data_IF_012709275460
#
_entry.id   IF_012709275460
#
_cell.length_a   1.000
_cell.length_b   1.000
_cell.length_c   1.000
_cell.angle_alpha   90.00
_cell.angle_beta   90.00
_cell.angle_gamma   90.00
#
_symmetry.space_group_name_H-M   'P 1'
#
loop_
_entity.id
_entity.type
_entity.pdbx_description
1 polymer ?
#
# COMPACT_ATOMS: atom_id res chain seq x y z
N UNK A 1 2.96 -10.80 -5.43
CA UNK A 1 2.19 -11.67 -4.08
C UNK A 1 1.83 -10.37 -3.51
N UNK A 2 2.89 -9.58 -3.00
CA UNK A 2 2.84 -8.79 -1.94
C UNK A 2 1.76 -7.33 -1.36
N UNK A 3 1.83 -6.61 -2.77
CA UNK A 3 0.94 -5.65 -3.55
C UNK A 3 -0.58 -6.51 -3.25
N UNK A 4 -0.83 -7.00 -4.68
CA UNK A 4 -2.33 -7.85 -4.67
C UNK A 4 -2.78 -8.26 -3.11
N UNK A 5 -1.60 -9.20 -2.36
CA UNK A 5 -2.45 -9.68 -1.00
C UNK A 5 -3.13 -8.60 -0.23
N UNK A 6 -2.15 -7.59 -0.34
CA UNK A 6 -2.56 -6.26 0.77
C UNK A 6 -3.82 -5.60 0.44
N UNK A 7 -4.13 -5.31 -0.89
CA UNK A 7 -5.15 -4.41 -1.51
C UNK A 7 -6.78 -5.81 -1.21
N UNK A 8 -6.30 -6.95 -1.74
CA UNK A 8 -7.73 -8.14 -1.26
C UNK A 8 -7.91 -7.96 -0.06
N UNK A 9 -7.42 -7.65 1.00
CA UNK A 9 -7.50 -7.76 2.34
C UNK A 9 -8.19 -6.59 2.74
N UNK A 10 -7.97 -5.60 2.10
CA UNK A 10 -8.19 -4.29 2.36
C UNK A 10 -10.31 -4.00 2.09
N UNK A 11 -9.97 -5.00 0.93
CA UNK A 11 -11.69 -5.38 0.43
C UNK A 11 -12.15 -6.02 0.94
N UNK A 12 -12.14 -7.07 1.67
CA UNK A 12 -12.81 -8.02 2.33
C UNK A 12 -12.82 -7.80 3.75
N UNK A 13 -11.84 -6.71 4.41
CA UNK A 13 -11.85 -6.52 5.98
C UNK A 13 -12.53 -5.32 6.30
N UNK A 14 -13.75 -4.80 6.47
CA UNK A 14 -13.91 -3.41 6.71
C UNK A 14 -13.76 -2.83 8.35
N UNK A 15 -14.54 -3.91 9.25
CA UNK A 15 -14.10 -3.78 10.35
C UNK A 15 -12.90 -3.92 11.37
N UNK A 16 -11.93 -5.22 10.88
CA UNK A 16 -11.10 -5.61 11.68
C UNK A 16 -9.48 -5.67 10.63
N UNK A 17 -9.57 -4.30 9.76
CA UNK A 17 -8.77 -4.45 8.88
C UNK A 17 -7.33 -4.35 9.32
N UNK A 18 -6.82 -3.60 10.17
CA UNK A 18 -5.51 -3.46 11.00
C UNK A 18 -5.14 -4.55 11.25
N UNK A 19 -6.12 -5.76 12.02
CA UNK A 19 -5.55 -7.18 12.54
C UNK A 19 -5.89 -8.36 11.69
N UNK A 20 -6.67 -8.10 10.19
CA UNK A 20 -6.37 -9.16 9.38
C UNK A 20 -5.12 -8.78 8.41
N UNK A 21 -4.80 -7.39 8.71
CA UNK A 21 -3.18 -6.98 7.31
C UNK A 21 -2.26 -7.68 8.59
N UNK A 22 -2.37 -7.18 9.87
CA UNK A 22 -1.39 -7.63 10.65
C UNK A 22 -0.92 -9.28 10.57
N UNK A 23 -2.26 -10.13 10.61
CA UNK A 23 -1.78 -11.55 10.61
C UNK A 23 -1.49 -11.87 9.13
N UNK A 24 -2.02 -11.32 7.99
CA UNK A 24 -1.18 -11.17 6.69
C UNK A 24 0.05 -11.32 6.65
N UNK A 25 0.97 -10.65 7.07
CA UNK A 25 1.75 -9.62 7.08
C UNK A 25 2.88 -10.61 7.80
N UNK A 26 2.48 -11.01 9.17
CA UNK A 26 3.14 -11.75 9.85
C UNK A 26 4.27 -12.59 8.85
N UNK A 27 4.13 -13.16 8.12
CA UNK A 27 5.02 -14.75 7.30
C UNK A 27 6.15 -13.78 7.13
N UNK A 28 6.46 -12.18 6.90
CA UNK A 28 7.81 -11.83 7.03
C UNK A 28 8.44 -12.17 8.22
N UNK A 29 7.69 -11.56 9.61
CA UNK A 29 8.45 -12.30 10.63
C UNK A 29 9.23 -13.96 11.00
N UNK A 30 8.22 -14.57 10.66
CA UNK A 30 8.50 -16.09 10.38
C UNK A 30 9.42 -16.10 9.32
N UNK A 31 9.82 -15.55 8.20
CA UNK A 31 10.65 -15.56 7.06
C UNK A 31 11.92 -15.26 7.80
N UNK A 32 12.07 -14.01 8.61
CA UNK A 32 13.43 -13.45 8.91
C UNK A 32 13.72 -14.52 10.19
N UNK A 33 12.83 -15.25 10.93
CA UNK A 33 13.30 -15.85 11.92
C UNK A 33 14.11 -17.25 11.64
N UNK A 34 12.77 -18.13 10.35
CA UNK A 34 13.67 -18.99 9.80
C UNK A 34 14.67 -19.01 9.18
N UNK A 35 14.85 -18.42 8.43
CA UNK A 35 15.92 -18.10 7.18
C UNK A 35 17.25 -17.33 8.11
N UNK A 36 16.88 -16.77 9.08
CA UNK A 36 18.16 -16.32 9.78
C UNK A 36 18.90 -17.31 10.44
N UNK A 37 18.02 -18.61 11.08
CA UNK A 37 18.63 -19.74 11.52
C UNK A 37 19.21 -20.61 10.56
N UNK A 38 18.33 -20.79 9.05
CA UNK A 38 18.30 -22.29 8.55
C UNK A 38 19.63 -21.83 7.36
N UNK A 39 19.59 -20.40 6.60
CA UNK A 39 20.55 -19.86 5.62
C UNK A 39 21.99 -20.42 5.75
N UNK A 40 22.92 -20.22 7.31
CA UNK A 40 24.13 -20.70 7.23
C UNK A 40 24.45 -21.93 7.02
N UNK A 41 23.57 -22.76 7.78
CA UNK A 41 23.99 -24.22 7.68
C UNK A 41 23.91 -24.49 6.56
N UNK A 42 22.84 -24.18 5.60
CA UNK A 42 22.53 -24.89 4.24
C UNK A 42 23.52 -24.15 3.68
N UNK A 43 24.27 -23.00 3.69
CA UNK A 43 24.89 -22.24 2.84
C UNK A 43 26.92 -23.37 3.04
N UNK A 44 26.44 -23.56 4.27
CA UNK A 44 28.12 -24.94 4.45
C UNK A 44 27.70 -25.87 3.98
N UNK A 45 25.85 -26.38 4.11
CA UNK A 45 26.26 -27.80 3.28
C UNK A 45 26.30 -27.60 2.11
N UNK A 46 26.23 -26.88 1.12
CA UNK A 46 26.02 -26.37 -0.29
C UNK A 46 28.06 -26.20 -0.28
N UNK A 47 28.53 -26.33 0.41
CA UNK A 47 29.93 -26.13 0.61
C UNK A 47 30.50 -24.46 0.12
N UNK A 48 29.70 -23.60 0.72
CA UNK A 48 29.60 -21.82 0.44
C UNK A 48 29.33 -21.72 -0.98
N UNK A 49 29.21 -23.00 -1.61
CA UNK A 49 28.86 -22.25 -3.33
C UNK A 49 27.84 -20.93 -3.34
N UNK A 50 27.46 -20.28 -4.29
CA UNK A 50 26.86 -19.40 -4.09
C UNK A 50 25.91 -19.62 -5.18
N UNK A 51 26.82 -20.29 -6.39
CA UNK A 51 25.58 -20.72 -7.47
C UNK A 51 24.53 -21.49 -7.20
N UNK A 52 24.72 -22.62 -6.36
CA UNK A 52 23.68 -23.57 -5.51
C UNK A 52 22.65 -23.27 -4.33
N UNK A 53 23.58 -21.94 -3.61
CA UNK A 53 22.49 -21.28 -2.72
C UNK A 53 21.71 -20.71 -3.85
N UNK A 54 21.83 -19.73 -4.39
CA UNK A 54 20.72 -19.15 -5.39
C UNK A 54 19.57 -19.76 -5.54
N UNK A 55 19.96 -21.16 -6.17
CA UNK A 55 19.41 -21.96 -6.54
C UNK A 55 17.97 -22.59 -5.54
N UNK A 56 18.77 -22.71 -4.42
CA UNK A 56 17.92 -23.12 -3.12
C UNK A 56 17.22 -22.34 -3.29
N UNK A 57 17.33 -20.90 -3.12
CA UNK A 57 15.86 -19.52 -3.10
C UNK A 57 15.60 -19.43 -3.79
N UNK A 58 15.87 -19.51 -5.26
CA UNK A 58 15.10 -19.14 -6.40
C UNK A 58 13.72 -20.55 -5.94
N UNK A 59 14.01 -21.86 -5.59
CA UNK A 59 13.21 -22.66 -5.59
C UNK A 59 11.99 -22.04 -4.73
N UNK A 60 12.38 -21.87 -3.49
CA UNK A 60 11.77 -21.44 -2.25
C UNK A 60 10.40 -19.82 -3.10
N UNK A 61 10.73 -18.82 -3.43
CA UNK A 61 10.34 -18.25 -4.36
C UNK A 61 9.54 -18.37 -4.97
N UNK A 62 9.57 -19.06 -5.68
CA UNK A 62 8.84 -19.96 -7.04
C UNK A 62 7.74 -20.72 -6.47
N UNK A 63 7.88 -21.73 -5.37
CA UNK A 63 7.18 -22.56 -4.33
C UNK A 63 6.18 -21.24 -3.57
N UNK A 64 6.53 -20.35 -3.33
CA UNK A 64 5.63 -18.98 -2.87
C UNK A 64 4.84 -18.75 -3.86
N UNK A 65 4.78 -18.68 -5.05
CA UNK A 65 4.17 -18.40 -6.10
C UNK A 65 2.78 -19.07 -6.32
N UNK A 66 2.95 -20.29 -6.06
CA UNK A 66 1.61 -20.94 -5.94
C UNK A 66 0.58 -20.52 -5.27
N UNK A 67 0.97 -20.03 -3.94
CA UNK A 67 -0.51 -19.70 -2.72
C UNK A 67 -0.93 -18.47 -3.59
N UNK A 68 -0.34 -17.93 -4.78
CA UNK A 68 -1.24 -16.69 -5.13
C UNK A 68 -2.74 -16.97 -5.90
N UNK A 69 -2.33 -18.53 -6.57
CA UNK A 69 -3.44 -19.16 -6.94
C UNK A 69 -4.98 -19.70 -5.94
N UNK A 70 -4.35 -19.09 -4.43
CA UNK A 70 -6.23 -18.72 -3.57
C UNK A 70 -6.52 -17.77 -3.61
N UNK A 71 -5.91 -16.46 -4.13
CA UNK A 71 -6.36 -15.49 -4.45
C UNK A 71 -7.93 -15.20 -5.44
N UNK A 72 -9.11 -15.39 -4.41
CA UNK A 72 -10.33 -15.38 -5.41
C UNK A 72 -10.50 -14.26 -4.97
N UNK A 73 -11.48 -13.31 -6.14
CA UNK A 73 -11.96 -11.99 -5.73
C UNK A 73 -13.50 -12.27 -5.40
N UNK A 74 -13.76 -11.42 -4.63
CA UNK A 74 -15.11 -11.00 -4.34
C UNK A 74 -15.72 -11.06 -5.01
N UNK A 75 -17.01 -11.96 -4.84
CA UNK A 75 -18.41 -12.18 -5.84
C UNK A 75 -19.35 -11.71 -5.09
N UNK A 76 -20.08 -10.50 -5.68
CA UNK A 76 -21.45 -9.96 -5.19
C UNK A 76 -22.40 -11.08 -4.42
N UNK A 77 -23.19 -11.19 -3.21
CA UNK A 77 -23.71 -11.86 -2.51
C UNK A 77 -25.02 -11.72 -3.17
N UNK A 78 -25.37 -12.80 -3.23
CA UNK A 78 -27.21 -12.35 -3.75
C UNK A 78 -28.56 -11.37 -3.28
N UNK A 79 -28.00 -11.52 -1.90
CA UNK A 79 -28.19 -10.36 -1.00
C UNK A 79 -27.99 -8.85 -1.27
N UNK A 80 -26.90 -8.57 -1.76
CA UNK A 80 -26.48 -7.12 -1.69
C UNK A 80 -26.86 -6.90 -3.30
N UNK A 81 -26.65 -8.16 -4.25
CA UNK A 81 -27.66 -7.48 -5.29
C UNK A 81 -29.19 -7.24 -5.02
N UNK A 82 -29.89 -8.20 -4.46
CA UNK A 82 -31.30 -7.96 -4.31
C UNK A 82 -31.70 -6.64 -3.96
N UNK A 83 -30.55 -6.33 -2.56
CA UNK A 83 -30.74 -5.07 -2.16
C UNK A 83 -30.56 -3.67 -2.91
N UNK A 84 -29.68 -3.58 -3.46
CA UNK A 84 -29.25 -2.25 -4.46
C UNK A 84 -30.50 -2.29 -5.76
N UNK A 85 -31.00 -3.26 -6.35
CA UNK A 85 -31.87 -3.96 -7.22
C UNK A 85 -33.04 -3.25 -6.60
N UNK A 86 -33.75 -3.00 -5.19
CA UNK A 86 -34.65 -2.85 -4.44
C UNK A 86 -34.38 -0.92 -4.01
N UNK A 87 -33.09 -0.50 -3.96
CA UNK A 87 -33.02 0.75 -4.08
C UNK A 87 -33.09 1.66 -5.52
N UNK A 88 -32.23 0.74 -5.79
CA UNK A 88 -32.74 1.41 -8.10
C UNK A 88 -34.34 1.87 -8.39
N UNK A 89 -34.84 0.26 -7.54
CA UNK A 89 -35.92 0.57 -8.47
C UNK A 89 -37.11 1.69 -7.72
N UNK A 90 -36.84 1.79 -5.96
CA UNK A 90 -37.52 2.48 -5.20
C UNK A 90 -37.24 4.23 -5.39
N UNK A 91 -35.75 4.16 -6.48
CA UNK A 91 -35.40 5.48 -6.87
C UNK A 91 -35.62 5.69 -8.53
N UNK A 92 -36.13 4.86 -8.97
CA UNK A 92 -37.09 4.71 -10.50
C UNK A 92 -38.96 5.05 -9.67
N UNK A 93 -39.21 4.99 -8.52
CA UNK A 93 -40.51 4.91 -8.20
C UNK A 93 -41.51 3.91 -8.79
N UNK A 94 -40.69 2.85 -8.74
CA UNK A 94 -40.98 1.54 -9.09
C UNK A 94 -41.41 0.21 -7.73
N UNK A 95 -42.37 0.41 -7.01
CA UNK A 95 -42.28 -0.27 -5.75
C UNK A 95 -42.29 -1.95 -5.95
N UNK A 96 -42.47 -2.52 -7.44
CA UNK A 96 -42.41 -4.46 -7.68
C UNK A 96 -41.23 -4.61 -7.11
N UNK A 97 -41.15 -5.76 -7.16
CA UNK A 97 -39.63 -6.95 -6.72
C UNK A 97 -38.92 -6.61 -8.27
N UNK A 98 -37.70 -6.28 -7.91
CA UNK A 98 -36.81 -6.22 -9.02
C UNK A 98 -36.75 -7.59 -10.35
N UNK A 99 -36.53 -7.41 -11.56
CA UNK A 99 -36.61 -8.30 -12.51
C UNK A 99 -35.53 -9.15 -12.67
N UNK A 100 -35.85 -10.02 -13.27
CA UNK A 100 -33.88 -11.07 -13.11
C UNK A 100 -33.51 -10.41 -13.45
N UNK A 101 -34.06 -9.97 -14.94
CA UNK A 101 -32.49 -8.81 -15.80
C UNK A 101 -32.29 -8.06 -14.75
N UNK A 102 -32.76 -6.69 -14.53
CA UNK A 102 -32.25 -5.78 -13.43
C UNK A 102 -30.89 -6.64 -12.17
N UNK A 103 -31.85 -7.75 -12.07
CA UNK A 103 -30.68 -8.87 -10.72
C UNK A 103 -28.83 -9.03 -11.47
N UNK A 104 -29.34 -9.66 -12.81
CA UNK A 104 -28.27 -9.91 -13.54
C UNK A 104 -27.48 -8.51 -13.38
N UNK A 105 -27.71 -7.80 -14.02
CA UNK A 105 -27.16 -5.89 -14.38
C UNK A 105 -26.60 -5.55 -13.65
N UNK A 106 -27.23 -5.75 -12.20
CA UNK A 106 -26.80 -4.88 -11.09
C UNK A 106 -25.92 -5.72 -10.39
N UNK A 107 -26.01 -7.50 -10.79
CA UNK A 107 -24.91 -8.51 -10.25
C UNK A 107 -23.68 -8.13 -11.17
N UNK A 108 -23.92 -7.81 -12.64
CA UNK A 108 -22.41 -7.36 -13.62
C UNK A 108 -21.96 -6.03 -13.11
N UNK A 109 -22.69 -4.90 -12.99
CA UNK A 109 -22.17 -3.84 -11.98
C UNK A 109 -21.42 -4.14 -11.14
N UNK A 110 -21.56 -4.81 -10.12
CA UNK A 110 -20.92 -5.10 -8.82
C UNK A 110 -19.82 -5.90 -8.96
N UNK A 111 -19.98 -6.73 -10.26
CA UNK A 111 -18.65 -7.88 -10.29
C UNK A 111 -17.48 -6.63 -11.11
N UNK A 112 -18.12 -5.94 -11.69
CA UNK A 112 -17.17 -5.13 -12.43
C UNK A 112 -16.95 -4.20 -11.64
N UNK A 113 -17.58 -3.37 -10.55
CA UNK A 113 -17.00 -2.58 -9.14
C UNK A 113 -15.95 -3.35 -8.56
N UNK A 114 -16.41 -4.53 -8.32
CA UNK A 114 -15.26 -5.42 -7.46
C UNK A 114 -14.10 -6.71 -8.00
N UNK A 115 -13.72 -5.42 -9.49
CA UNK A 115 -12.43 -5.83 -10.27
C UNK A 115 -11.34 -5.15 -9.64
N UNK A 116 -10.06 -5.52 -9.08
CA UNK A 116 -9.11 -4.90 -8.69
C UNK A 116 -8.48 -3.94 -9.61
N UNK A 117 -8.52 -3.13 -10.01
CA UNK A 117 -7.92 -2.11 -10.49
C UNK A 117 -9.03 -0.79 -11.62
N UNK A 118 -10.41 -1.40 -11.34
CA UNK A 118 -11.50 -0.72 -12.41
C UNK A 118 -10.83 0.95 -11.62
N UNK A 119 -11.25 1.57 -12.17
CA UNK A 119 -11.34 3.35 -11.34
C UNK A 119 -13.13 3.87 -11.76
N UNK A 120 -13.67 4.48 -10.44
CA UNK A 120 -15.06 5.17 -10.76
C UNK A 120 -15.50 5.66 -11.61
N UNK A 121 -14.69 6.17 -12.15
CA UNK A 121 -14.44 7.51 -13.31
C UNK A 121 -15.66 7.13 -14.54
N UNK A 122 -15.83 5.50 -14.88
CA UNK A 122 -16.54 5.30 -16.03
C UNK A 122 -18.03 5.83 -15.94
N UNK A 123 -18.44 5.90 -14.76
CA UNK A 123 -20.05 6.30 -13.98
C UNK A 123 -20.54 7.29 -14.45
N UNK A 124 -19.70 8.56 -15.66
CA UNK A 124 -20.50 9.55 -16.26
C UNK A 124 -20.41 9.13 -17.62
N UNK A 125 -19.55 8.24 -18.54
CA UNK A 125 -20.32 7.91 -20.26
C UNK A 125 -21.55 7.09 -20.04
N UNK A 126 -22.40 8.09 -20.35
CA UNK A 126 -24.22 7.49 -19.97
C UNK A 126 -24.70 6.84 -21.04
N UNK A 127 -25.53 5.91 -20.92
CA UNK A 127 -26.37 5.41 -21.57
C UNK A 127 -26.44 4.60 -22.60
N UNK A 128 -26.30 3.35 -22.84
CA UNK A 128 -26.67 2.25 -23.30
C UNK A 128 -27.96 2.05 -24.04
N UNK A 129 -28.50 2.81 -25.44
CA UNK A 129 -30.52 2.71 -25.62
C UNK A 129 -30.21 1.15 -25.16
N UNK A 130 -31.98 0.82 -24.49
CA UNK A 130 -32.38 -0.19 -24.28
C UNK A 130 -32.74 -0.37 -25.72
N UNK A 131 -32.74 -1.88 -25.99
CA UNK A 131 -33.01 -2.57 -27.31
C UNK A 131 -34.92 -2.48 -27.22
N UNK A 132 -35.57 -1.76 -28.18
CA UNK A 132 -36.50 -1.39 -28.58
C UNK A 132 -37.33 -2.34 -29.94
N UNK A 133 -37.55 -3.52 -29.57
CA UNK A 133 -38.39 -3.96 -31.09
C UNK A 133 -39.68 -3.47 -31.33
N UNK A 134 -39.49 -3.46 -32.46
CA UNK A 134 -40.95 -2.93 -34.08
C UNK A 134 -42.01 -2.36 -33.48
N UNK A 135 -42.37 -1.07 -33.96
CA UNK A 135 -43.15 -1.21 -34.46
C UNK A 135 -44.10 0.42 -34.87
N UNK A 136 -44.26 0.76 -36.09
CA UNK A 136 -45.18 1.69 -37.04
C UNK A 136 -45.27 3.52 -36.24
N UNK A 137 -44.90 4.19 -37.60
CA UNK A 137 -45.02 5.21 -38.29
C UNK A 137 -45.50 6.53 -37.19
N UNK A 138 -45.13 7.52 -38.02
CA UNK A 138 -45.47 8.88 -37.78
C UNK A 138 -44.74 10.05 -36.94
N UNK A 139 -43.53 9.88 -36.82
CA UNK A 139 -43.02 12.05 -37.16
C UNK A 139 -42.01 12.00 -37.69
N UNK A 140 -41.91 12.67 -39.34
CA UNK A 140 -40.58 12.77 -39.66
C UNK A 140 -39.97 14.25 -40.23
N UNK A 141 -40.38 15.00 -38.60
CA UNK A 141 -40.14 16.05 -38.68
C UNK A 141 -39.58 16.70 -37.34
N UNK A 142 -39.51 15.86 -36.43
CA UNK A 142 -38.74 15.68 -35.57
C UNK A 142 -36.98 15.82 -35.27
N UNK A 143 -36.58 14.36 -36.11
CA UNK A 143 -35.35 14.14 -36.63
C UNK A 143 -34.21 14.73 -36.83
N UNK A 144 -34.72 15.54 -37.86
CA UNK A 144 -33.80 16.52 -38.37
C UNK A 144 -33.27 17.69 -38.00
N UNK A 145 -33.79 17.81 -36.85
CA UNK A 145 -33.11 19.43 -36.03
C UNK A 145 -32.51 18.45 -34.76
N UNK A 146 -32.53 17.38 -34.49
CA UNK A 146 -32.05 16.53 -33.40
C UNK A 146 -30.10 15.82 -34.23
N UNK A 147 -30.36 15.49 -35.58
CA UNK A 147 -29.42 14.77 -36.03
C UNK A 147 -28.52 15.94 -36.65
N UNK A 148 -28.67 17.30 -36.48
CA UNK A 148 -27.43 18.06 -36.93
C UNK A 148 -26.72 18.76 -35.18
N UNK A 149 -27.47 18.36 -34.34
CA UNK A 149 -26.45 18.61 -33.28
C UNK A 149 -25.82 17.42 -32.90
N UNK A 150 -26.31 16.30 -32.79
CA UNK A 150 -25.62 14.69 -32.65
C UNK A 150 -24.50 14.44 -33.79
N UNK A 151 -24.85 15.12 -35.03
CA UNK A 151 -23.70 14.89 -36.04
C UNK A 151 -22.29 15.89 -35.39
N UNK A 152 -22.11 17.10 -35.41
CA UNK A 152 -21.41 17.59 -34.58
C UNK A 152 -20.60 17.51 -33.36
N UNK A 153 -21.34 16.71 -32.76
CA UNK A 153 -20.53 16.04 -31.42
C UNK A 153 -20.14 14.34 -31.79
N UNK A 154 -20.59 13.98 -32.96
CA UNK A 154 -19.84 12.66 -33.87
C UNK A 154 -18.51 13.03 -34.17
N UNK A 155 -18.17 13.87 -35.03
CA UNK A 155 -16.59 14.08 -35.64
C UNK A 155 -15.43 14.42 -34.56
N UNK A 156 -15.75 14.67 -33.03
CA UNK A 156 -14.95 14.64 -32.32
C UNK A 156 -14.90 14.12 -31.70
N UNK A 157 -15.89 12.66 -31.78
CA UNK A 157 -15.79 11.69 -31.15
C UNK A 157 -15.32 10.36 -31.38
N UNK A 158 -15.74 10.38 -33.31
CA UNK A 158 -15.73 8.93 -33.45
C UNK A 158 -13.87 8.48 -34.07
N UNK A 159 -13.00 9.74 -33.88
CA UNK A 159 -11.45 9.25 -34.05
C UNK A 159 -10.73 8.93 -32.81
N UNK A 160 -10.91 7.94 -32.06
CA UNK A 160 -9.84 7.22 -31.85
C UNK A 160 -10.26 5.81 -32.31
N UNK A 161 -9.26 6.13 -33.69
CA UNK A 161 -9.14 5.28 -34.56
C UNK A 161 -7.65 4.48 -33.61
N UNK A 162 -8.69 2.77 -33.90
CA UNK A 162 -7.17 1.87 -33.43
C UNK A 162 -6.04 2.26 -34.11
N UNK A 163 -5.55 3.10 -34.14
CA UNK A 163 -3.82 3.43 -34.08
C UNK A 163 -3.23 1.91 -32.99
N UNK A 164 -2.51 0.93 -33.87
CA UNK A 164 -1.67 0.01 -33.06
C UNK A 164 -0.61 1.33 -32.33
N UNK A 165 -1.57 2.26 -31.19
CA UNK A 165 -0.68 2.83 -30.22
C UNK A 165 1.40 2.15 -30.31
N UNK A 166 2.21 2.90 -29.88
CA UNK A 166 3.48 1.87 -29.72
C UNK A 166 2.93 1.37 -28.54
N UNK A 167 3.78 0.07 -28.23
CA UNK A 167 4.21 -0.47 -26.81
C UNK A 167 4.79 0.60 -25.68
N UNK A 168 5.38 1.69 -26.42
CA UNK A 168 5.66 2.71 -25.54
C UNK A 168 4.50 3.81 -25.16
N UNK A 169 3.38 4.08 -25.96
CA UNK A 169 2.20 5.21 -25.86
C UNK A 169 1.24 4.15 -24.38
N UNK A 170 0.95 2.93 -25.04
CA UNK A 170 0.41 2.07 -24.04
C UNK A 170 1.20 1.83 -22.52
N UNK A 171 2.44 1.88 -22.85
CA UNK A 171 2.90 2.09 -21.24
C UNK A 171 2.83 3.62 -20.69
N UNK A 172 2.70 4.08 -21.62
CA UNK A 172 2.95 5.64 -20.77
C UNK A 172 1.64 6.16 -20.41
N UNK A 173 0.41 5.28 -21.01
CA UNK A 173 -0.92 5.44 -20.62
C UNK A 173 -1.19 5.04 -19.27
N UNK A 174 -0.54 3.35 -19.77
CA UNK A 174 -0.56 2.86 -17.89
C UNK A 174 -0.15 3.08 -17.23
N UNK A 175 1.30 3.89 -17.55
CA UNK A 175 2.61 4.46 -16.06
C UNK A 175 1.41 5.71 -15.80
N UNK A 176 0.84 6.56 -16.79
CA UNK A 176 -0.05 7.85 -16.34
C UNK A 176 -1.29 7.24 -15.18
N UNK A 177 -1.87 6.46 -15.24
CA UNK A 177 -2.98 5.77 -15.21
C UNK A 177 -2.80 5.13 -13.69
N UNK A 178 -1.36 4.80 -13.13
CA UNK A 178 -0.85 4.58 -12.29
C UNK A 178 -0.47 6.11 -11.35
N UNK A 179 0.29 6.38 -11.99
CA UNK A 179 0.97 7.64 -11.59
C UNK A 179 -0.44 8.40 -11.37
N UNK A 180 -1.23 8.46 -10.49
CA UNK A 180 -2.27 9.52 -10.18
C UNK A 180 -1.78 10.87 -9.28
N UNK A 181 -1.67 12.04 -10.45
CA UNK A 181 -1.15 13.41 -10.07
C UNK A 181 -1.65 13.93 -9.40
N UNK A 182 -3.34 13.57 -8.57
CA UNK A 182 -3.45 14.20 -7.79
C UNK A 182 -2.79 13.66 -6.62
N UNK A 183 -2.52 12.63 -6.30
CA UNK A 183 -1.70 12.04 -5.23
C UNK A 183 -0.27 12.48 -5.15
N UNK A 184 0.60 12.58 -6.23
CA UNK A 184 1.63 12.69 -6.16
C UNK A 184 2.15 14.46 -6.08
N UNK A 185 0.60 15.47 -5.97
CA UNK A 185 0.95 17.10 -5.83
C UNK A 185 0.09 17.08 -4.39
N UNK A 186 -0.52 15.77 -3.80
CA UNK A 186 -1.43 16.27 -2.41
C UNK A 186 0.00 16.25 -1.22
N UNK A 187 0.09 17.58 -0.93
CA UNK A 187 0.72 17.70 0.71
C UNK A 187 0.78 16.35 1.60
N UNK A 188 -0.31 16.28 2.09
CA UNK A 188 -0.44 14.97 2.93
C UNK A 188 0.30 13.69 2.43
N UNK A 189 -0.30 13.23 1.04
CA UNK A 189 0.56 12.01 0.65
C UNK A 189 1.68 12.16 0.76
N UNK A 190 2.28 13.40 -0.30
CA UNK A 190 3.61 13.52 -0.05
C UNK A 190 4.47 13.03 1.04
N UNK A 191 3.91 14.17 2.41
CA UNK A 191 4.88 14.09 3.78
C UNK A 191 4.76 12.86 4.18
N UNK A 192 3.37 11.56 3.95
CA UNK A 192 3.52 10.24 4.66
C UNK A 192 4.42 9.56 3.25
N UNK A 193 4.77 10.39 2.36
CA UNK A 193 5.82 8.93 0.92
C UNK A 193 7.03 9.00 1.57
N UNK A 194 7.79 10.44 1.85
CA UNK A 194 8.77 10.79 2.22
C UNK A 194 9.01 10.56 3.74
N UNK A 195 8.33 10.14 4.85
CA UNK A 195 8.54 9.81 5.76
C UNK A 195 8.92 7.99 5.72
N UNK A 196 7.95 7.63 4.48
CA UNK A 196 8.32 6.30 4.34
C UNK A 196 9.95 5.95 3.72
N UNK A 197 10.22 6.72 3.15
CA UNK A 197 11.57 6.54 2.48
C UNK A 197 12.50 6.60 3.74
N UNK A 198 12.68 7.58 4.68
CA UNK A 198 13.52 7.76 5.81
C UNK A 198 13.34 6.33 6.89
N UNK A 199 12.34 6.23 6.77
CA UNK A 199 12.12 4.78 7.55
C UNK A 199 12.66 3.60 7.13
N UNK A 200 12.86 3.47 5.81
CA UNK A 200 13.24 2.18 5.42
C UNK A 200 14.43 2.04 4.81
N UNK A 201 15.10 3.97 4.79
CA UNK A 201 16.36 4.25 4.80
C UNK A 201 17.21 3.45 6.06
N UNK A 202 16.53 3.40 6.79
CA UNK A 202 17.46 3.57 8.74
C UNK A 202 16.90 1.47 8.79
N UNK A 203 15.47 1.23 7.98
CA UNK A 203 15.20 0.30 8.72
C UNK A 203 15.97 -0.97 8.09
N UNK A 204 16.50 -1.15 7.01
CA UNK A 204 17.60 -2.64 7.05
C UNK A 204 18.49 -2.48 7.99
N UNK A 205 19.27 -1.24 8.21
CA UNK A 205 20.83 -1.27 9.00
C UNK A 205 21.22 -2.18 10.39
N UNK A 206 19.81 -2.48 11.14
CA UNK A 206 20.69 -3.22 12.17
C UNK A 206 20.14 -4.77 11.71
N UNK A 207 19.32 -5.19 10.33
CA UNK A 207 19.37 -6.43 9.88
C UNK A 207 20.84 -6.49 9.27
N UNK A 208 21.51 -5.70 8.71
CA UNK A 208 22.83 -5.91 8.04
C UNK A 208 24.18 -5.82 8.98
N UNK A 209 23.77 -4.82 9.80
CA UNK A 209 25.20 -4.18 10.31
C UNK A 209 25.37 -4.64 11.80
N UNK A 210 24.08 -4.93 12.59
CA UNK A 210 24.08 -5.27 13.82
C UNK A 210 25.02 -6.25 14.31
N UNK A 211 24.97 -7.75 13.65
CA UNK A 211 26.11 -8.54 14.01
C UNK A 211 27.28 -8.18 13.88
N UNK A 212 27.94 -7.52 12.54
CA UNK A 212 28.82 -6.75 12.30
C UNK A 212 29.42 -5.99 13.84
N UNK A 213 28.53 -5.19 14.00
CA UNK A 213 29.05 -4.03 14.98
C UNK A 213 29.18 -5.06 16.43
N UNK A 214 28.44 -5.76 16.84
CA UNK A 214 28.55 -6.74 17.67
C UNK A 214 29.97 -7.36 17.75
N UNK A 215 30.39 -8.17 16.40
CA UNK A 215 31.53 -8.72 16.32
C UNK A 215 33.03 -7.63 16.23
N UNK A 216 32.72 -6.47 15.55
CA UNK A 216 33.69 -5.47 16.04
C UNK A 216 34.17 -5.26 17.94
N UNK A 217 33.12 -4.97 18.25
CA UNK A 217 33.42 -4.88 19.72
C UNK A 217 33.60 -5.88 20.40
N UNK A 218 32.97 -7.19 20.12
CA UNK A 218 33.62 -8.13 20.82
C UNK A 218 33.85 -9.43 20.22
N UNK A 219 35.18 -9.54 19.43
CA UNK A 219 35.62 -10.69 18.80
C UNK A 219 35.12 -11.95 19.51
N UNK A 220 34.84 -12.19 20.95
CA UNK A 220 34.62 -13.18 21.42
C UNK A 220 33.32 -13.96 21.25
N UNK A 221 31.83 -13.18 20.08
CA UNK A 221 30.60 -13.70 19.95
C UNK A 221 30.97 -14.75 19.24
N UNK A 222 30.21 -16.06 19.19
CA UNK A 222 29.83 -16.94 18.32
C UNK A 222 28.82 -16.39 17.62
N UNK A 223 28.77 -17.25 16.24
CA UNK A 223 27.91 -16.94 15.24
C UNK A 223 26.60 -16.67 15.70
N UNK A 224 25.92 -18.35 16.58
CA UNK A 224 25.04 -18.57 17.23
C UNK A 224 24.57 -16.49 17.72
N UNK A 225 25.65 -16.12 18.70
CA UNK A 225 25.00 -15.34 19.44
C UNK A 225 24.98 -13.48 18.46
N UNK A 226 25.61 -13.79 17.63
CA UNK A 226 25.77 -12.42 15.84
C UNK A 226 24.41 -12.72 15.49
N UNK A 227 24.03 -14.38 15.20
CA UNK A 227 23.05 -14.68 14.33
C UNK A 227 21.27 -14.01 15.39
N UNK A 228 21.21 -14.37 17.00
CA UNK A 228 20.33 -14.32 17.98
C UNK A 228 19.18 -12.79 18.21
N UNK A 229 20.39 -11.48 17.47
CA UNK A 229 19.43 -10.53 17.52
C UNK A 229 18.65 -10.64 16.38
N UNK A 230 18.71 -10.76 14.94
CA UNK A 230 17.84 -11.01 13.42
C UNK A 230 16.89 -12.15 14.13
N UNK A 231 17.29 -13.29 14.68
CA UNK A 231 15.97 -14.29 14.76
C UNK A 231 14.99 -13.68 15.89
N UNK A 232 15.51 -12.97 17.15
CA UNK A 232 14.75 -12.04 17.97
C UNK A 232 13.86 -11.01 17.25
N UNK A 233 14.43 -10.18 16.40
CA UNK A 233 14.22 -9.42 16.02
C UNK A 233 12.44 -10.18 14.97
N UNK A 234 12.74 -10.75 14.19
CA UNK A 234 11.47 -11.63 13.22
C UNK A 234 10.51 -12.35 14.30
N UNK A 235 10.66 -12.67 15.32
CA UNK A 235 9.98 -13.51 16.89
C UNK A 235 9.25 -12.29 17.20
N UNK A 236 10.15 -10.96 17.52
CA UNK A 236 9.32 -9.91 18.25
C UNK A 236 7.90 -9.68 17.09
N UNK A 237 8.70 -9.36 16.04
CA UNK A 237 7.57 -8.49 15.07
C UNK A 237 6.36 -9.36 14.17
N UNK A 238 6.12 -10.82 14.98
CA UNK A 238 4.89 -11.24 14.89
C UNK A 238 4.14 -10.83 15.67
N UNK A 239 4.98 -10.91 16.63
CA UNK A 239 4.29 -10.57 17.88
C UNK A 239 3.34 -9.22 18.56
N UNK A 240 4.46 -8.17 17.91
CA UNK A 240 3.87 -6.68 17.69
C UNK A 240 3.33 -6.35 16.53
N UNK A 241 3.23 -7.20 15.16
CA UNK A 241 2.09 -7.05 14.44
C UNK A 241 0.56 -7.06 14.44
N UNK A 242 0.67 -8.40 15.53
CA UNK A 242 -0.76 -8.54 16.40
C UNK A 242 -1.14 -7.80 17.26
N UNK A 243 -0.28 -7.21 18.03
CA UNK A 243 -0.39 -6.25 19.01
C UNK A 243 -0.37 -4.96 18.36
N UNK A 244 0.34 -4.27 17.78
CA UNK A 244 -0.32 -2.85 16.96
C UNK A 244 -1.64 -3.22 15.99
N UNK A 245 -1.57 -4.10 14.90
CA UNK A 245 -3.33 -4.11 14.78
C UNK A 245 -4.37 -3.65 15.63
N UNK A 246 -4.22 -4.70 16.66
CA UNK A 246 -5.42 -4.37 17.83
C UNK A 246 -5.64 -3.23 18.40
N UNK A 247 -4.40 -2.46 18.86
CA UNK A 247 -4.31 -1.21 19.02
C UNK A 247 -4.79 -0.26 18.25
N UNK A 248 -4.75 -0.32 17.17
CA UNK A 248 -4.77 0.50 15.90
C UNK A 248 -6.76 0.65 15.71
N UNK A 249 -7.45 -0.48 15.79
CA UNK A 249 -8.84 -0.78 15.47
C UNK A 249 -9.50 -0.49 17.17
N UNK A 250 -8.86 0.07 17.92
CA UNK A 250 -9.05 0.57 18.89
C UNK A 250 -10.12 2.06 18.81
N UNK A 251 -11.47 2.33 19.06
CA UNK A 251 -11.89 3.79 18.59
C UNK A 251 -11.38 5.09 19.09
N UNK A 252 -10.39 5.22 19.72
CA UNK A 252 -9.78 5.98 20.45
C UNK A 252 -8.71 6.46 19.90
N UNK A 253 -8.07 5.30 19.13
CA UNK A 253 -6.75 5.95 18.38
C UNK A 253 -6.57 5.60 17.07
N UNK A 254 -5.44 6.05 16.40
CA UNK A 254 -5.76 6.19 14.98
C UNK A 254 -4.43 4.93 14.65
N UNK A 255 -4.34 4.08 13.64
CA UNK A 255 -3.33 3.81 12.97
C UNK A 255 -1.76 4.62 12.77
N UNK A 256 -2.16 6.03 12.47
CA UNK A 256 -0.95 6.82 12.45
C UNK A 256 -0.30 7.02 13.52
N UNK A 257 -1.11 7.50 14.86
CA UNK A 257 -0.66 7.65 16.22
C UNK A 257 0.14 6.28 16.64
N UNK A 258 -0.28 5.14 16.23
CA UNK A 258 0.65 3.81 17.02
C UNK A 258 1.23 3.46 16.11
N UNK A 259 1.61 3.95 14.93
CA UNK A 259 3.09 4.10 13.85
C UNK A 259 4.28 4.86 14.54
N UNK A 260 3.76 5.87 14.34
CA UNK A 260 4.49 7.15 14.71
C UNK A 260 4.97 6.67 16.13
N UNK A 261 4.36 6.62 17.36
CA UNK A 261 5.07 6.31 18.47
C UNK A 261 6.26 5.53 18.46
N UNK A 262 5.64 4.30 17.67
CA UNK A 262 6.55 2.77 17.87
C UNK A 262 7.94 3.18 16.59
N UNK A 263 7.50 4.00 15.86
CA UNK A 263 8.97 4.55 15.03
C UNK A 263 9.60 5.51 15.25
N UNK A 264 9.23 6.70 16.28
CA UNK A 264 10.53 7.19 17.38
C UNK A 264 10.38 6.03 18.25
N UNK A 265 10.23 5.44 19.28
CA UNK A 265 10.62 4.56 19.79
C UNK A 265 11.78 3.79 19.16
N UNK A 266 11.63 2.83 18.31
CA UNK A 266 12.66 2.55 17.29
C UNK A 266 13.55 2.91 17.25
N UNK A 267 13.42 4.10 16.58
CA UNK A 267 14.59 5.37 16.24
C UNK A 267 15.54 6.10 17.43
N UNK A 268 15.16 5.58 18.46
CA UNK A 268 15.46 6.05 19.61
C UNK A 268 16.44 5.41 20.09
N UNK A 269 15.78 3.68 20.12
CA UNK A 269 16.29 2.57 20.90
C UNK A 269 18.14 2.32 19.39
N UNK A 270 17.40 2.66 18.43
CA UNK A 270 18.96 2.84 17.67
C UNK A 270 20.20 3.52 17.84
N UNK A 271 19.76 4.74 18.80
CA UNK A 271 21.13 5.83 19.88
C UNK A 271 21.54 4.93 20.78
N UNK A 272 21.06 4.03 21.10
CA UNK A 272 21.41 3.59 22.28
C UNK A 272 22.35 2.31 22.34
N UNK A 273 22.48 1.81 20.81
CA UNK A 273 23.25 0.48 20.39
C UNK A 273 24.13 1.16 20.40
N UNK A 274 25.33 2.03 20.50
CA UNK A 274 26.49 2.12 20.22
C UNK A 274 27.37 2.20 22.06
N UNK A 275 26.31 1.99 22.78
CA UNK A 275 26.50 1.56 24.31
C UNK A 275 26.33 0.51 25.22
N UNK A 276 25.79 -0.33 23.80
CA UNK A 276 25.44 -1.91 24.11
C UNK A 276 27.15 -2.86 24.58
N UNK A 277 27.40 -3.03 25.05
CA UNK A 277 28.94 -4.18 25.42
C UNK A 277 28.45 -5.66 25.31
N UNK A 278 27.41 -5.74 26.32
CA UNK A 278 27.03 -7.15 26.24
C UNK A 278 25.85 -8.17 25.58
N UNK A 279 25.67 -9.05 25.25
CA UNK A 279 24.84 -9.69 24.36
C UNK A 279 23.30 -8.80 24.89
N UNK A 280 23.19 -8.84 26.42
CA UNK A 280 21.71 -8.78 26.68
C UNK A 280 21.11 -7.63 26.47
N UNK A 281 22.34 -6.12 26.35
CA UNK A 281 21.66 -5.13 25.82
C UNK A 281 21.12 -4.97 24.33
N UNK A 282 21.55 -6.38 23.47
CA UNK A 282 21.36 -6.12 22.00
C UNK A 282 20.00 -6.67 21.75
N UNK A 283 19.90 -7.74 22.83
CA UNK A 283 18.46 -8.79 23.26
C UNK A 283 17.40 -7.54 23.30
N UNK A 284 17.52 -6.62 24.20
CA UNK A 284 17.13 -5.39 24.91
C UNK A 284 16.45 -4.69 23.60
N UNK A 285 17.82 -4.23 22.79
CA UNK A 285 17.44 -3.50 21.93
C UNK A 285 16.25 -4.04 20.63
N UNK A 286 16.38 -5.13 20.46
CA UNK A 286 15.36 -6.03 19.76
C UNK A 286 13.75 -5.69 19.82
N UNK A 287 13.56 -5.41 21.12
CA UNK A 287 12.00 -5.40 21.36
C UNK A 287 11.67 -3.66 20.54
N UNK A 288 12.23 -3.04 21.23
CA UNK A 288 11.43 -1.36 20.72
C UNK A 288 11.69 -1.04 18.90
N UNK A 289 13.04 -1.74 18.58
CA UNK A 289 13.42 -1.92 17.10
C UNK A 289 12.33 -2.52 16.65
N UNK A 290 11.86 -4.01 16.56
CA UNK A 290 10.65 -4.79 16.47
C UNK A 290 9.59 -4.44 16.22
N UNK A 291 9.46 -3.51 17.32
CA UNK A 291 7.85 -2.82 17.19
C UNK A 291 7.80 -1.92 16.57
N UNK A 292 8.64 -0.55 16.38
CA UNK A 292 8.57 0.32 15.22
C UNK A 292 8.54 -0.46 13.59
N UNK A 293 9.16 -1.52 13.31
CA UNK A 293 9.10 -2.60 12.21
C UNK A 293 8.11 -2.90 12.06
N UNK A 294 7.54 -3.63 12.61
CA UNK A 294 6.02 -4.39 12.62
C UNK A 294 5.09 -3.09 12.59
N UNK A 295 4.89 -2.06 13.21
CA UNK A 295 3.95 -1.03 13.47
C UNK A 295 3.87 -0.28 12.12
N UNK A 296 5.20 -0.09 11.75
CA UNK A 296 5.57 0.59 10.31
C UNK A 296 5.05 -0.29 9.29
N UNK A 297 5.31 -1.56 9.07
CA UNK A 297 5.01 -1.94 7.77
C UNK A 297 3.27 -3.08 7.78
N UNK A 298 2.79 -3.14 9.31
CA UNK A 298 1.18 -3.26 9.48
C UNK A 298 0.18 -2.06 9.14
N UNK A 299 0.79 -1.18 9.51
CA UNK A 299 -0.41 0.10 9.76
C UNK A 299 0.07 0.81 8.67
N UNK A 300 0.94 0.58 7.72
CA UNK A 300 1.13 1.41 6.46
C UNK A 300 -0.04 1.80 5.41
N UNK A 301 -0.38 0.62 4.56
CA UNK A 301 -1.61 0.14 4.15
C UNK A 301 -3.18 0.63 4.43
N UNK A 302 -3.00 0.34 5.71
CA UNK A 302 -4.55 0.87 6.86
C UNK A 302 -3.97 2.90 6.71
N UNK A 303 -3.12 3.25 6.95
CA UNK A 303 -2.73 4.37 6.97
C UNK A 303 -3.16 4.79 5.58
N UNK A 304 -2.45 4.50 4.36
CA UNK A 304 -3.11 4.72 3.58
C UNK A 304 -4.39 4.75 2.83
N UNK A 305 -5.08 3.75 3.29
CA UNK A 305 -6.81 3.67 3.02
C UNK A 305 -7.25 4.85 4.09
N UNK A 306 -6.89 4.93 4.91
CA UNK A 306 -7.57 6.47 6.02
C UNK A 306 -7.03 7.24 5.50
N UNK A 307 -5.96 7.67 4.86
CA UNK A 307 -6.03 9.05 4.19
C UNK A 307 -6.53 9.17 3.24
N UNK A 308 -6.91 7.96 2.06
CA UNK A 308 -6.99 8.40 0.59
C UNK A 308 -7.86 7.74 0.38
N UNK A 309 -8.55 6.76 1.24
CA UNK A 309 -9.69 6.35 0.61
C UNK A 309 -9.41 4.32 -0.15
N UNK A 310 -10.34 3.69 0.09
CA UNK A 310 -10.14 2.20 -0.94
C UNK A 310 -9.98 2.53 -1.98
N UNK A 311 -10.43 3.47 -3.27
CA UNK A 311 -10.56 3.43 -4.09
C UNK A 311 -9.23 3.38 -5.04
N UNK A 312 -8.44 4.59 -4.28
CA UNK A 312 -7.18 5.08 -5.18
C UNK A 312 -5.98 4.00 -3.99
N UNK A 313 -6.50 3.44 -3.71
CA UNK A 313 -5.32 2.64 -2.73
C UNK A 313 -4.01 2.15 -3.31
N UNK A 314 -4.40 1.71 -5.11
CA UNK A 314 -3.67 0.90 -5.72
C UNK A 314 -2.80 1.57 -5.91
N UNK A 315 -3.08 2.84 -6.97
CA UNK A 315 -2.03 3.72 -7.12
C UNK A 315 -1.48 4.66 -5.83
N UNK A 316 -2.27 4.82 -4.84
CA UNK A 316 -1.52 5.34 -3.88
C UNK A 316 -0.01 4.73 -2.96
N UNK A 317 -0.27 3.00 -3.10
CA UNK A 317 0.74 2.24 -2.55
C UNK A 317 1.82 1.84 -3.20
N UNK A 318 1.49 1.68 -4.38
CA UNK A 318 2.27 1.60 -5.79
C UNK A 318 3.17 2.65 -6.18
N UNK A 319 2.92 4.45 -5.73
CA UNK A 319 3.69 5.60 -5.28
C UNK A 319 4.50 5.38 -4.44
N UNK A 320 3.77 4.75 -3.02
CA UNK A 320 4.25 4.86 -1.99
C UNK A 320 5.60 3.75 -1.81
N UNK A 321 5.37 2.44 -2.50
CA UNK A 321 6.61 1.70 -2.92
C UNK A 321 7.55 2.07 -3.59
N UNK A 322 7.35 2.63 -4.57
CA UNK A 322 8.62 3.29 -5.40
C UNK A 322 9.26 4.44 -4.28
N UNK A 323 8.94 5.30 -3.75
CA UNK A 323 9.53 6.30 -2.54
C UNK A 323 10.35 5.53 -1.54
N UNK A 324 9.65 4.51 -1.11
CA UNK A 324 10.20 3.58 -0.14
C UNK A 324 11.56 2.79 -0.70
N UNK A 325 11.19 2.28 -2.07
CA UNK A 325 12.38 1.41 -2.62
C UNK A 325 13.32 1.63 -3.12
N UNK A 326 13.57 3.96 -3.28
CA UNK A 326 14.43 4.46 -3.42
C UNK A 326 15.54 4.42 -1.85
N UNK A 327 14.37 4.77 -0.52
CA UNK A 327 15.19 4.82 0.48
C UNK A 327 16.05 3.22 0.51
N UNK A 328 15.35 2.29 0.60
CA UNK A 328 15.89 0.93 0.69
C UNK A 328 17.06 0.50 -0.12
N UNK A 329 17.15 1.03 -1.21
CA UNK A 329 18.75 1.23 -2.01
C UNK A 329 19.86 1.77 -1.58
N UNK A 330 19.26 2.75 -0.84
CA UNK A 330 20.25 3.93 -0.34
C UNK A 330 21.01 3.63 0.96
N UNK A 331 19.61 3.42 1.44
CA UNK A 331 20.23 2.90 2.94
C UNK A 331 21.07 2.07 3.56
N UNK A 332 21.56 1.28 2.92
CA UNK A 332 22.43 0.34 3.33
C UNK A 332 23.96 0.62 3.24
N UNK A 333 23.95 1.13 1.57
CA UNK A 333 25.34 1.87 1.21
C UNK A 333 25.67 2.95 1.97
N UNK A 334 24.73 3.84 2.39
CA UNK A 334 25.43 5.00 3.43
C UNK A 334 25.66 4.52 4.51
N UNK A 335 25.05 3.57 5.00
CA UNK A 335 25.59 2.84 6.24
C UNK A 335 26.93 2.51 6.21
N UNK A 336 27.27 1.61 5.60
CA UNK A 336 28.43 0.98 4.72
C UNK A 336 29.09 2.44 4.84
N UNK A 337 29.22 3.06 3.65
CA UNK A 337 30.27 4.39 3.80
C UNK A 337 30.71 5.00 5.21
N UNK A 338 29.62 5.37 5.47
CA UNK A 338 29.67 5.69 7.34
C UNK A 338 30.93 5.48 7.89
N UNK A 339 30.52 3.97 8.05
CA UNK A 339 31.56 2.79 8.55
C UNK A 339 32.86 3.08 8.07
N UNK A 340 33.03 3.16 6.59
CA UNK A 340 34.50 2.93 6.06
C UNK A 340 35.36 4.15 5.95
N UNK A 341 34.11 5.57 5.83
CA UNK A 341 34.84 6.79 6.51
C UNK A 341 35.44 6.73 8.02
N UNK A 342 34.49 6.25 9.12
CA UNK A 342 34.64 6.32 10.65
C UNK A 342 36.01 5.10 11.02
N UNK A 343 35.75 4.08 10.44
CA UNK A 343 35.90 3.28 11.07
C UNK A 343 35.13 2.43 11.70
N UNK A 344 33.91 2.94 12.45
CA UNK A 344 33.38 2.17 13.13
C UNK A 344 31.62 2.24 12.95
N UNK A 345 30.96 1.34 12.82
CA UNK A 345 29.30 1.10 12.92
C UNK A 345 28.69 2.13 14.18
N UNK A 346 29.07 2.39 14.78
CA UNK A 346 28.71 3.48 16.13
C UNK A 346 28.22 5.06 15.37
N UNK A 347 28.52 5.59 14.78
CA UNK A 347 27.85 6.82 13.47
C UNK A 347 27.06 6.56 12.92
N UNK A 348 26.99 5.35 12.29
CA UNK A 348 25.91 4.51 11.42
C UNK A 348 24.39 4.38 12.25
N UNK A 349 24.56 3.80 13.46
CA UNK A 349 23.68 3.84 14.48
C UNK A 349 23.46 4.84 14.88
N UNK A 350 23.93 5.99 15.50
CA UNK A 350 23.01 7.40 15.30
C UNK A 350 22.45 8.39 14.73
N UNK A 351 23.29 8.29 13.05
CA UNK A 351 22.56 8.60 12.00
C UNK A 351 21.35 8.40 11.71
N UNK A 352 21.42 6.97 11.72
CA UNK A 352 20.38 6.02 11.05
C UNK A 352 19.13 6.47 12.09
N UNK A 353 19.37 5.98 13.50
CA UNK A 353 18.15 6.35 14.83
C UNK A 353 17.81 7.40 14.85
N UNK A 354 18.49 8.49 14.39
CA UNK A 354 17.79 10.18 13.96
C UNK A 354 17.42 9.83 13.00
N UNK A 355 17.58 9.76 11.80
CA UNK A 355 16.79 9.84 10.91
C UNK A 355 15.26 8.96 10.79
N UNK A 356 15.50 7.28 11.51
CA UNK A 356 14.32 6.53 11.83
C UNK A 356 13.36 7.57 12.87
N UNK A 357 13.71 8.34 13.79
CA UNK A 357 13.38 8.52 14.82
C UNK A 357 12.19 10.39 14.02
N UNK A 358 12.62 10.81 13.34
CA UNK A 358 12.77 12.00 12.59
C UNK A 358 11.41 11.41 11.83
N UNK A 359 11.52 10.46 10.63
CA UNK A 359 10.35 9.93 9.92
C UNK A 359 9.21 9.87 10.77
N UNK A 360 9.21 9.71 12.06
CA UNK A 360 7.72 9.42 12.81
C UNK A 360 7.25 10.71 13.18
N UNK A 361 8.41 11.35 13.68
CA UNK A 361 8.00 13.06 14.12
C UNK A 361 7.35 13.71 12.84
N UNK A 362 7.59 13.50 11.72
CA UNK A 362 7.14 14.53 10.41
C UNK A 362 6.14 13.82 9.91
N UNK A 363 5.50 12.56 10.79
CA UNK A 363 4.16 12.17 10.46
C UNK A 363 2.96 12.75 11.39
N UNK A 364 3.50 13.16 12.46
CA UNK A 364 2.73 13.49 13.40
C UNK A 364 1.68 14.87 13.78
N UNK A 365 1.87 15.45 12.30
CA UNK A 365 0.90 16.62 12.14
C UNK A 365 0.48 16.52 10.65
N UNK A 366 0.28 15.00 10.19
CA UNK A 366 -0.68 14.93 9.06
C UNK A 366 -2.03 14.73 9.04
N UNK A 367 -2.47 14.51 10.26
CA UNK A 367 -3.89 14.81 10.58
C UNK A 367 -4.67 16.45 9.96
N UNK A 368 -3.75 17.18 10.74
CA UNK A 368 -3.59 18.77 10.39
C UNK A 368 -3.86 18.83 9.22
N UNK A 369 -2.65 18.87 8.63
CA UNK A 369 -2.29 19.31 7.03
C UNK A 369 -3.23 18.76 5.97
N UNK A 370 -4.02 17.03 6.74
CA UNK A 370 -5.02 16.68 5.50
C UNK A 370 -5.91 17.32 5.99
N UNK A 371 -6.46 17.94 6.96
CA UNK A 371 -7.97 18.97 7.46
C UNK A 371 -7.49 20.30 6.57
N UNK A 372 -6.33 20.73 6.43
CA UNK A 372 -6.17 22.22 5.62
C UNK A 372 -6.18 21.88 4.00
N UNK A 373 -5.77 20.69 3.39
CA UNK A 373 -5.68 20.10 2.21
C UNK A 373 -6.95 20.27 1.52
N UNK A 374 -7.95 19.31 2.87
CA UNK A 374 -9.66 19.15 2.27
C UNK A 374 -10.42 20.97 2.42
N UNK A 375 -9.41 21.57 3.26
CA UNK A 375 -10.45 23.26 3.40
C UNK A 375 -10.12 24.12 2.21
N UNK A 376 -9.07 23.86 1.81
CA UNK A 376 -8.56 24.62 0.60
C UNK A 376 -9.47 23.93 -0.74
N UNK A 377 -8.99 22.72 -1.12
CA UNK A 377 -10.49 22.20 -2.45
C UNK A 377 -11.73 22.51 -1.84
N UNK A 378 -12.32 22.58 -0.77
CA UNK A 378 -13.66 22.72 -0.46
C UNK A 378 -14.06 24.28 -1.13
N UNK A 379 -12.84 24.95 -0.53
CA UNK A 379 -13.04 26.76 -1.08
C UNK A 379 -12.67 26.86 -2.72
N UNK A 380 -11.74 25.91 -3.14
CA UNK A 380 -11.36 26.42 -4.68
C UNK A 380 -13.17 25.60 -5.38
N UNK A 381 -13.87 24.72 -4.85
CA UNK A 381 -15.09 24.55 -5.49
C UNK A 381 -15.65 24.91 -5.31
N UNK A 382 -16.12 25.82 -3.84
CA UNK A 382 -17.04 26.92 -3.52
C UNK A 382 -16.92 28.01 -4.87
N UNK A 383 -15.72 28.26 -4.81
CA UNK A 383 -15.26 29.73 -5.84
C UNK A 383 -15.75 29.30 -7.71
N UNK A 384 -15.56 28.00 -7.48
CA UNK A 384 -15.41 27.73 -9.65
C UNK A 384 -17.36 27.36 -9.17
N UNK A 385 -18.08 26.75 -8.61
CA UNK A 385 -19.62 27.11 -8.43
C UNK A 385 -20.25 28.46 -8.15
N UNK A 386 -19.14 29.64 -7.69
CA UNK A 386 -20.13 30.79 -7.87
C UNK A 386 -19.58 31.44 -9.23
N UNK A 387 -18.59 31.06 -9.60
CA UNK A 387 -18.52 31.72 -10.76
C UNK A 387 -19.25 31.28 -11.94
N UNK A 388 -19.66 29.87 -11.68
CA UNK A 388 -20.48 29.50 -12.82
C UNK A 388 -21.72 30.19 -12.58
N UNK A 389 -22.34 30.17 -11.27
CA UNK A 389 -23.20 30.27 -11.27
C UNK A 389 -24.02 32.13 -11.70
N UNK A 390 -22.50 32.84 -11.82
CA UNK A 390 -22.59 34.63 -12.44
C UNK A 390 -22.54 34.26 -13.44
N UNK A 391 -21.98 33.33 -14.16
CA UNK A 391 -22.00 33.24 -15.73
C UNK A 391 -22.87 32.41 -16.77
N UNK A 392 -23.85 32.19 -15.51
CA UNK A 392 -25.10 31.89 -16.24
C UNK A 392 -26.17 32.50 -15.64
#
# INVERSE_FOLDING_TARGET
MYLPSIVILSTYFAKKRSVATGIAVCGSGIGTMVFSTINGPVFDYFGKDVGSFMVYLAAIAISGSLFSLLFAPLKATEHQVKKVAKMVRNYEGKPEEPTQRLLEDVRNDLEELNRPGHNADTFYAGNAPVSRSRSNTLDRKAAESAEAHVVHATEHHTVHHVVKKSKFTKFKESLCSVLDKDLLFSPSFMTLAVSGTFTVLSFLVPFVYLALAMKQKNPDFTDAELSLPVTLIGAFNIMFRIGCGMVADHPKMSALQVSNVATIIAGTSMLFVPFCTELWHYVVFCIPFSAGVACFAALRSVICVELIGVEKLSNAFGILMVFMGIGAVVGGPIAAQIKDITGNYDISFYVMGIIFAFSGVMTIRLPELKAWEESKKLARAGTEMRVISEAS
#
